data_IF_593713828176
#
_entry.id   IF_593713828176
#
_cell.length_a   1.000
_cell.length_b   1.000
_cell.length_c   1.000
_cell.angle_alpha   90.00
_cell.angle_beta   90.00
_cell.angle_gamma   90.00
#
_symmetry.space_group_name_H-M   'P 1'
#
loop_
_entity.id
_entity.type
_entity.pdbx_description
1 polymer ?
#
# COMPACT_ATOMS: atom_id res chain seq x y z
N UNK A 1 -8.53 5.80 4.39
CA UNK A 1 -9.43 5.32 2.97
C UNK A 1 -8.98 5.29 2.32
N UNK A 2 -9.52 4.32 1.12
CA UNK A 2 -9.01 3.97 -0.07
C UNK A 2 -9.87 4.52 -1.56
N UNK A 3 -9.97 5.56 -1.62
CA UNK A 3 -10.60 5.87 -2.85
C UNK A 3 -10.41 5.38 -3.94
N UNK A 4 -11.42 5.27 -5.31
CA UNK A 4 -11.15 4.63 -6.36
C UNK A 4 -11.71 5.78 -6.90
N UNK A 5 -10.93 6.44 -7.87
CA UNK A 5 -10.99 7.61 -9.20
C UNK A 5 -10.79 6.93 -10.44
N UNK A 6 -10.46 5.92 -10.62
CA UNK A 6 -10.27 5.05 -11.76
C UNK A 6 -11.42 5.97 -13.22
N UNK A 7 -12.93 5.38 -12.44
CA UNK A 7 -13.72 5.84 -13.28
C UNK A 7 -13.90 7.22 -13.90
N UNK A 8 -13.43 8.14 -13.02
CA UNK A 8 -13.29 9.27 -13.19
C UNK A 8 -12.13 9.80 -14.34
N UNK A 9 -10.96 8.92 -14.12
CA UNK A 9 -9.71 9.14 -15.05
C UNK A 9 -9.70 8.48 -16.49
N UNK A 10 -11.33 7.20 -17.01
CA UNK A 10 -11.14 7.16 -17.48
C UNK A 10 -12.46 7.82 -18.72
N UNK A 11 -13.11 8.94 -17.95
CA UNK A 11 -13.87 9.54 -18.33
C UNK A 11 -15.53 8.84 -18.02
N UNK A 12 -15.87 7.53 -17.80
CA UNK A 12 -16.49 7.19 -17.05
C UNK A 12 -17.92 7.85 -16.31
N UNK A 13 -17.61 9.02 -16.45
CA UNK A 13 -18.19 9.75 -15.18
C UNK A 13 -18.14 9.60 -13.34
N UNK A 14 -18.53 10.68 -12.91
CA UNK A 14 -18.30 10.73 -11.15
C UNK A 14 -18.09 12.22 -11.01
N UNK A 15 -18.43 12.04 -9.52
CA UNK A 15 -18.12 13.20 -8.12
C UNK A 15 -17.04 12.97 -7.20
N UNK A 16 -15.67 13.76 -7.08
CA UNK A 16 -14.34 13.41 -6.29
C UNK A 16 -15.14 13.56 -4.99
N UNK A 17 -15.86 14.62 -4.96
CA UNK A 17 -16.72 15.06 -3.07
C UNK A 17 -17.64 13.48 -3.02
N UNK A 18 -18.42 13.00 -4.02
CA UNK A 18 -19.18 11.97 -3.27
C UNK A 18 -18.53 10.97 -3.06
N UNK A 19 -17.43 10.75 -3.93
CA UNK A 19 -16.12 9.48 -3.37
C UNK A 19 -16.22 9.40 -2.06
N UNK A 20 -15.13 10.28 -2.05
CA UNK A 20 -14.65 10.50 -0.68
C UNK A 20 -15.81 11.35 0.55
N UNK A 21 -16.92 11.82 0.19
CA UNK A 21 -18.41 11.85 1.17
C UNK A 21 -18.46 10.11 2.12
N UNK A 22 -18.80 9.16 0.52
CA UNK A 22 -18.92 8.16 0.92
C UNK A 22 -18.04 6.95 1.69
N UNK A 23 -17.12 7.48 1.08
CA UNK A 23 -15.96 7.06 2.61
C UNK A 23 -15.90 7.34 3.83
N UNK A 24 -16.21 8.64 3.87
CA UNK A 24 -16.05 9.54 5.28
C UNK A 24 -17.52 9.26 6.15
N UNK A 25 -18.50 8.85 5.13
CA UNK A 25 -19.62 8.50 5.83
C UNK A 25 -19.64 6.73 6.69
N UNK A 26 -18.97 6.19 6.05
CA UNK A 26 -18.43 4.23 6.13
C UNK A 26 -16.92 4.88 7.38
N UNK A 27 -16.31 5.53 7.27
CA UNK A 27 -15.11 5.30 8.02
C UNK A 27 -15.04 6.87 8.80
N UNK A 28 -15.70 7.26 9.56
CA UNK A 28 -15.95 8.64 10.15
C UNK A 28 -14.49 9.01 11.17
N UNK A 29 -13.93 7.90 11.68
CA UNK A 29 -12.88 7.89 12.23
C UNK A 29 -11.24 7.80 11.60
N UNK A 30 -11.75 7.83 10.24
CA UNK A 30 -10.39 7.56 9.11
C UNK A 30 -9.52 9.44 9.35
N UNK A 31 -8.27 9.05 9.14
CA UNK A 31 -7.13 10.62 9.45
C UNK A 31 -6.32 10.16 8.16
N UNK A 32 -5.89 9.09 7.69
CA UNK A 32 -4.89 8.71 6.61
C UNK A 32 -5.89 8.52 5.26
N UNK A 33 -5.37 8.51 3.94
CA UNK A 33 -5.69 8.28 2.17
C UNK A 33 -4.64 7.67 1.77
N UNK A 34 -4.89 6.86 1.06
CA UNK A 34 -4.24 5.84 0.09
C UNK A 34 -5.26 5.72 -1.13
N UNK A 35 -5.42 6.70 -2.01
CA UNK A 35 -5.94 6.72 -3.42
C UNK A 35 -6.00 4.88 -4.16
N UNK A 36 -6.72 4.53 -4.54
CA UNK A 36 -6.77 3.36 -5.35
C UNK A 36 -5.51 3.68 -6.91
N UNK A 37 -4.84 3.30 -7.30
CA UNK A 37 -3.74 3.38 -8.17
C UNK A 37 -2.91 4.65 -8.07
N UNK A 38 -2.74 5.14 -6.62
CA UNK A 38 -1.92 6.23 -6.37
C UNK A 38 -2.72 7.30 -6.96
N UNK A 39 -3.94 7.02 -7.32
CA UNK A 39 -3.93 8.86 -8.33
C UNK A 39 -4.32 9.89 -7.25
N UNK A 40 -3.52 11.09 -7.53
CA UNK A 40 -3.25 12.11 -6.52
C UNK A 40 -2.75 13.46 -7.77
N UNK A 41 -3.66 14.72 -7.25
CA UNK A 41 -3.00 15.40 -7.90
C UNK A 41 -3.24 17.04 -6.82
N UNK A 42 -3.11 17.94 -7.71
CA UNK A 42 -3.01 19.27 -6.38
C UNK A 42 -4.15 19.54 -5.64
N UNK A 43 -5.23 19.61 -6.23
CA UNK A 43 -6.57 19.70 -6.16
C UNK A 43 -7.01 18.61 -5.15
N UNK A 44 -6.65 17.32 -5.45
CA UNK A 44 -6.95 16.23 -4.16
C UNK A 44 -6.58 16.15 -3.39
N UNK A 45 -5.52 16.62 -3.28
CA UNK A 45 -4.69 16.56 -1.50
C UNK A 45 -5.22 17.77 -1.25
N UNK A 46 -5.73 19.33 -1.63
CA UNK A 46 -6.64 19.59 -0.95
C UNK A 46 -7.87 19.12 -0.37
N UNK A 47 -8.08 18.54 -1.14
CA UNK A 47 -9.77 17.60 -0.87
C UNK A 47 -9.44 16.61 0.05
N UNK A 48 -8.04 16.12 0.30
CA UNK A 48 -7.95 15.24 1.52
C UNK A 48 -7.75 15.98 2.75
N UNK A 49 -7.22 16.91 2.40
CA UNK A 49 -7.20 18.05 3.71
C UNK A 49 -8.42 18.32 4.72
N UNK A 50 -9.12 19.12 3.41
CA UNK A 50 -10.36 19.43 3.95
C UNK A 50 -11.44 18.33 4.19
N UNK A 51 -11.55 17.20 4.02
CA UNK A 51 -12.10 16.16 4.33
C UNK A 51 -11.63 15.49 6.15
N UNK A 52 -10.43 16.04 6.57
CA UNK A 52 -9.56 16.09 8.22
C UNK A 52 -8.76 14.99 7.89
N UNK A 53 -8.23 14.60 6.59
CA UNK A 53 -7.34 13.66 6.54
C UNK A 53 -6.10 14.50 7.25
N UNK A 54 -4.82 13.59 7.99
CA UNK A 54 -3.72 14.02 8.10
C UNK A 54 -2.66 13.63 7.50
N UNK A 55 -2.58 12.69 7.10
CA UNK A 55 -1.63 11.84 6.38
C UNK A 55 -1.51 11.21 4.86
N UNK A 56 -0.52 11.51 4.17
CA UNK A 56 -1.41 10.54 2.44
C UNK A 56 0.07 9.88 2.42
N UNK A 57 -0.20 8.08 1.62
CA UNK A 57 0.60 7.34 1.26
C UNK A 57 0.29 7.13 -0.36
N UNK A 58 0.20 8.06 -0.93
CA UNK A 58 0.53 8.04 -2.87
C UNK A 58 1.74 8.21 -2.81
N UNK A 59 2.62 8.18 -2.40
CA UNK A 59 3.80 8.68 -3.14
C UNK A 59 5.06 7.40 -2.56
N UNK A 60 5.01 6.68 -4.35
CA UNK A 60 5.68 5.59 -4.52
C UNK A 60 7.39 5.62 -4.85
N UNK A 61 7.97 5.56 -4.34
CA UNK A 61 9.75 5.32 -4.45
C UNK A 61 10.43 4.19 -4.38
N UNK A 62 10.16 3.01 -5.77
CA UNK A 62 10.63 1.88 -5.57
C UNK A 62 12.15 1.67 -4.61
N UNK A 63 12.31 0.81 -3.99
CA UNK A 63 13.87 0.35 -3.62
C UNK A 63 14.45 1.70 -3.01
N UNK A 64 13.95 2.59 -2.69
CA UNK A 64 14.55 3.51 -2.03
C UNK A 64 14.58 3.27 -0.82
N UNK A 65 16.03 3.23 -0.17
CA UNK A 65 16.44 2.78 1.05
C UNK A 65 16.65 4.20 2.35
N UNK A 66 16.22 5.28 2.00
CA UNK A 66 16.06 6.32 3.00
C UNK A 66 15.19 7.51 2.94
N UNK A 67 13.92 6.09 3.54
CA UNK A 67 12.46 7.19 3.48
C UNK A 67 12.14 7.84 4.44
N UNK A 68 11.61 8.92 4.09
CA UNK A 68 11.62 10.35 5.50
C UNK A 68 10.42 10.62 4.88
N UNK A 69 8.87 10.48 6.11
CA UNK A 69 7.79 11.57 5.42
C UNK A 69 8.11 13.04 5.87
N UNK A 70 7.40 13.62 4.80
CA UNK A 70 7.82 15.34 4.66
C UNK A 70 6.06 15.58 4.58
N UNK A 71 6.21 16.98 5.49
CA UNK A 71 5.40 17.90 5.07
C UNK A 71 4.57 18.46 3.79
N UNK A 72 3.57 18.41 3.24
CA UNK A 72 3.20 19.25 1.74
C UNK A 72 2.88 20.21 1.95
N UNK A 73 2.42 21.30 1.03
CA UNK A 73 2.31 22.57 1.19
C UNK A 73 0.38 22.85 1.64
N UNK A 74 -0.07 21.82 1.99
CA UNK A 74 -1.51 21.79 1.95
C UNK A 74 -1.73 21.25 3.67
N UNK A 75 -0.52 20.80 4.12
CA UNK A 75 -0.54 20.13 5.94
C UNK A 75 -1.11 19.12 5.91
N UNK A 76 -1.19 18.29 4.90
CA UNK A 76 -0.73 17.11 4.88
C UNK A 76 0.67 16.07 5.01
N UNK A 77 0.74 15.37 6.23
CA UNK A 77 2.45 14.37 6.01
C UNK A 77 2.00 13.47 4.78
N UNK A 78 3.47 13.48 3.87
CA UNK A 78 3.33 12.31 2.94
C UNK A 78 4.05 11.67 3.59
N UNK A 79 3.53 10.43 3.51
CA UNK A 79 4.28 9.05 4.13
C UNK A 79 4.56 8.19 2.76
N UNK A 80 5.49 8.55 2.29
CA UNK A 80 6.46 7.39 0.82
C UNK A 80 6.56 6.24 1.40
N UNK A 81 6.65 4.99 0.70
CA UNK A 81 6.36 3.56 0.43
C UNK A 81 7.77 3.57 -0.53
N UNK A 82 8.55 2.02 -0.13
CA UNK A 82 9.26 2.02 -1.07
C UNK A 82 9.52 0.43 -1.58
N UNK A 83 8.52 -0.34 -1.55
CA UNK A 83 8.25 -1.31 -1.77
C UNK A 83 6.47 -2.04 -2.16
N UNK A 84 6.49 -2.74 -2.90
CA UNK A 84 5.12 -2.95 -3.61
C UNK A 84 5.06 -4.25 -4.45
N UNK A 85 4.50 -5.84 -3.91
CA UNK A 85 4.35 -6.65 -4.61
C UNK A 85 3.85 -7.00 -6.46
N UNK A 86 2.69 -5.69 -6.31
CA UNK A 86 2.51 -5.76 -7.97
C UNK A 86 3.78 -4.73 -8.71
N UNK A 87 4.66 -3.95 -8.44
CA UNK A 87 5.64 -3.30 -9.11
C UNK A 87 6.71 -4.83 -9.14
N UNK A 88 6.99 -5.22 -7.95
CA UNK A 88 7.85 -6.36 -7.59
C UNK A 88 7.87 -7.46 -9.34
N UNK A 89 6.33 -7.54 -9.06
CA UNK A 89 6.48 -8.72 -10.49
C UNK A 89 5.93 -8.09 -11.92
N UNK A 90 5.75 -6.36 -12.22
CA UNK A 90 6.30 -5.86 -13.22
C UNK A 90 7.61 -5.65 -13.62
N UNK A 91 8.30 -5.62 -13.09
CA UNK A 91 10.14 -5.95 -13.07
C UNK A 91 10.17 -7.05 -13.00
N UNK A 92 9.63 -8.48 -13.55
CA UNK A 92 9.96 -9.62 -13.34
C UNK A 92 11.31 -10.16 -12.44
N UNK A 93 11.09 -9.53 -11.13
CA UNK A 93 11.94 -9.78 -9.91
C UNK A 93 11.48 -11.28 -9.01
N UNK A 94 12.15 -12.17 -8.89
CA UNK A 94 12.53 -13.47 -8.05
C UNK A 94 12.07 -12.92 -6.53
N UNK A 95 11.06 -13.23 -5.93
CA UNK A 95 11.35 -13.28 -4.77
C UNK A 95 12.24 -14.08 -3.65
N UNK A 96 13.02 -14.68 -4.61
CA UNK A 96 14.93 -15.60 -3.77
C UNK A 96 15.60 -14.56 -3.24
N UNK A 97 15.93 -13.64 -4.38
CA UNK A 97 16.67 -12.57 -4.18
C UNK A 97 16.11 -10.43 -4.07
N UNK A 98 14.67 -10.94 -3.36
CA UNK A 98 14.39 -9.67 -3.76
C UNK A 98 14.72 -8.34 -2.95
N UNK A 99 15.77 -8.75 -1.94
CA UNK A 99 16.86 -6.97 -1.54
C UNK A 99 16.01 -6.67 -0.27
N UNK A 100 14.73 -7.71 -0.13
CA UNK A 100 14.62 -7.06 0.99
C UNK A 100 15.12 -7.12 2.63
N UNK A 101 15.41 -6.43 3.02
CA UNK A 101 16.47 -6.18 3.74
C UNK A 101 15.88 -5.25 5.38
N UNK A 102 15.28 -5.52 6.37
CA UNK A 102 15.22 -4.60 7.14
C UNK A 102 16.52 -4.25 8.02
N UNK A 103 16.60 -3.10 8.24
CA UNK A 103 18.44 -2.21 8.63
C UNK A 103 17.63 -1.57 9.73
N UNK A 104 18.06 -1.73 11.03
CA UNK A 104 17.31 -0.73 12.33
C UNK A 104 18.08 0.98 11.96
N UNK A 105 18.83 1.62 11.19
CA UNK A 105 19.25 2.51 10.56
C UNK A 105 17.69 3.08 9.47
N UNK A 106 16.46 2.60 8.95
CA UNK A 106 15.91 2.52 8.15
C UNK A 106 14.31 2.78 8.31
N UNK A 107 14.33 3.61 7.84
CA UNK A 107 12.11 3.66 7.68
C UNK A 107 11.92 3.03 6.32
N UNK A 108 11.09 2.24 6.38
CA UNK A 108 10.28 0.80 5.48
C UNK A 108 8.88 0.74 5.65
N UNK A 109 8.31 1.20 4.12
CA UNK A 109 7.10 0.78 3.95
C UNK A 109 6.54 -0.03 2.83
N UNK A 110 5.99 -0.94 3.36
CA UNK A 110 6.15 -2.38 2.10
C UNK A 110 4.53 -2.66 2.46
N UNK A 111 4.12 -2.43 0.97
CA UNK A 111 2.60 -2.24 0.47
C UNK A 111 2.35 -3.88 -0.14
N UNK A 112 1.45 -5.01 0.66
CA UNK A 112 0.98 -6.29 0.21
C UNK A 112 -0.19 -6.20 -0.38
N UNK A 113 -0.85 -6.57 -1.26
CA UNK A 113 -2.00 -6.75 -1.73
C UNK A 113 -2.85 -8.14 -1.34
N UNK A 114 -4.10 -8.21 -0.67
CA UNK A 114 -4.33 -9.32 -0.08
C UNK A 114 -4.43 -10.66 -0.78
N UNK A 115 -4.80 -10.05 -2.11
CA UNK A 115 -4.59 -11.26 -2.79
C UNK A 115 -3.46 -12.10 -3.59
N UNK A 116 -2.56 -11.54 -3.30
CA UNK A 116 -1.26 -12.03 -3.95
C UNK A 116 -0.60 -12.77 -2.35
N UNK A 117 -1.25 -12.15 -1.21
CA UNK A 117 -0.82 -12.91 0.15
C UNK A 117 -1.33 -14.50 0.21
N UNK A 118 -3.00 -14.34 0.09
CA UNK A 118 -4.01 -15.43 -0.20
C UNK A 118 -3.19 -16.48 -1.16
N UNK A 119 -3.23 -16.24 -2.31
CA UNK A 119 -2.71 -16.78 -3.73
C UNK A 119 -0.74 -17.53 -3.43
N UNK A 120 -0.44 -16.92 -2.65
CA UNK A 120 0.89 -16.97 -1.97
C UNK A 120 1.89 -16.82 -3.50
N UNK A 121 1.26 -15.67 -4.02
CA UNK A 121 2.01 -15.27 -5.70
C UNK A 121 3.37 -15.10 -6.02
N UNK A 122 4.09 -15.92 -6.75
CA UNK A 122 5.42 -15.79 -6.85
C UNK A 122 5.78 -14.82 -8.34
N UNK A 123 4.61 -14.92 -9.22
CA UNK A 123 4.45 -13.38 -9.89
C UNK A 123 3.06 -13.18 -10.45
N UNK A 124 2.71 -12.37 -11.18
CA UNK A 124 1.33 -12.12 -11.61
C UNK A 124 0.56 -12.90 -12.32
N UNK A 125 1.01 -13.88 -13.00
CA UNK A 125 0.20 -14.93 -13.51
C UNK A 125 -1.29 -15.38 -12.48
N UNK A 126 -0.68 -15.64 -11.59
CA UNK A 126 -1.67 -16.25 -10.41
C UNK A 126 -2.88 -15.30 -10.23
N UNK A 127 -3.32 -13.97 -10.12
CA UNK A 127 -3.69 -13.16 -10.49
C UNK A 127 -4.66 -13.19 -11.26
N UNK A 128 -4.17 -13.01 -12.43
CA UNK A 128 -4.76 -12.92 -13.61
C UNK A 128 -5.71 -14.17 -14.04
N UNK A 129 -5.16 -15.25 -13.68
CA UNK A 129 -6.11 -16.49 -13.49
C UNK A 129 -7.09 -15.88 -13.01
N UNK A 130 -7.38 -15.24 -12.14
CA UNK A 130 -8.60 -15.33 -10.65
C UNK A 130 -9.22 -13.95 -10.92
N UNK A 131 -8.79 -13.11 -11.18
CA UNK A 131 -9.32 -11.52 -11.51
C UNK A 131 -10.42 -11.40 -11.69
N UNK A 132 -11.41 -11.49 -12.73
CA UNK A 132 -12.39 -12.10 -13.25
C UNK A 132 -13.20 -12.26 -12.05
N UNK A 133 -13.12 -13.32 -11.46
CA UNK A 133 -13.61 -14.25 -10.28
C UNK A 133 -13.09 -14.38 -8.81
N UNK A 134 -12.86 -13.40 -8.30
CA UNK A 134 -12.32 -13.24 -6.99
C UNK A 134 -13.03 -13.53 -5.83
N UNK A 135 -14.39 -13.37 -5.66
CA UNK A 135 -15.28 -14.00 -4.78
C UNK A 135 -15.50 -15.77 -5.59
N UNK A 136 -14.82 -16.67 -6.27
CA UNK A 136 -14.88 -17.76 -6.19
C UNK A 136 -13.68 -18.37 -5.70
N UNK A 137 -14.08 -18.97 -4.24
CA UNK A 137 -13.27 -19.77 -3.43
C UNK A 137 -12.25 -20.78 -3.85
N UNK A 138 -13.46 -21.45 -4.73
CA UNK A 138 -12.73 -22.82 -5.22
C UNK A 138 -11.91 -22.50 -6.43
N UNK A 139 -11.64 -21.59 -7.00
CA UNK A 139 -10.82 -20.91 -7.95
C UNK A 139 -9.50 -20.22 -7.63
N UNK A 140 -10.14 -19.73 -6.05
CA UNK A 140 -8.95 -19.12 -5.71
C UNK A 140 -7.79 -19.92 -5.23
N UNK A 141 -8.55 -21.24 -4.30
CA UNK A 141 -7.68 -22.70 -3.65
C UNK A 141 -6.73 -23.01 -5.10
N UNK A 142 -7.13 -23.21 -6.08
CA UNK A 142 -7.17 -24.10 -7.32
C UNK A 142 -5.84 -23.35 -8.11
N UNK A 143 -5.54 -22.07 -7.62
CA UNK A 143 -5.02 -21.08 -8.25
C UNK A 143 -3.58 -20.46 -7.16
N UNK A 144 -3.64 -21.27 -5.42
CA UNK A 144 -2.62 -20.83 -4.95
C UNK A 144 -1.09 -21.34 -5.26
N UNK A 145 -0.01 -20.69 -4.69
CA UNK A 145 1.10 -21.50 -5.11
C UNK A 145 1.34 -22.68 -3.63
N UNK A 146 1.37 -23.93 -3.99
CA UNK A 146 1.88 -24.87 -3.35
C UNK A 146 2.61 -25.76 -3.40
N UNK A 147 4.05 -25.10 -4.35
CA UNK A 147 5.07 -25.16 -4.78
C UNK A 147 6.13 -24.92 -3.69
N UNK A 148 7.55 -25.00 -3.96
CA UNK A 148 8.58 -24.63 -3.37
C UNK A 148 9.09 -23.19 -4.03
N UNK A 149 8.45 -22.55 -5.05
CA UNK A 149 8.87 -21.11 -4.59
C UNK A 149 8.50 -19.85 -4.05
N UNK A 150 9.56 -19.05 -3.14
CA UNK A 150 8.76 -17.82 -2.63
C UNK A 150 7.92 -17.32 -3.23
N UNK A 151 7.04 -17.07 -2.86
CA UNK A 151 5.54 -15.97 -3.17
C UNK A 151 5.48 -14.88 -1.74
N UNK A 152 4.71 -14.15 -2.29
CA UNK A 152 4.32 -12.82 -1.46
C UNK A 152 4.42 -13.20 0.17
N UNK A 153 3.58 -14.30 0.01
CA UNK A 153 3.28 -14.68 1.84
C UNK A 153 4.51 -14.87 2.48
N UNK A 154 5.03 -15.71 1.93
CA UNK A 154 6.37 -16.06 2.03
C UNK A 154 7.40 -14.96 2.43
N UNK A 155 7.59 -14.07 1.79
CA UNK A 155 8.36 -12.74 2.13
C UNK A 155 7.91 -11.99 3.37
N UNK A 156 6.48 -11.99 3.19
CA UNK A 156 5.75 -10.90 4.53
C UNK A 156 6.16 -11.61 5.98
N UNK A 157 5.68 -13.38 5.72
CA UNK A 157 6.20 -13.63 7.02
C UNK A 157 8.13 -13.64 7.54
N UNK A 158 8.84 -13.98 5.82
CA UNK A 158 9.92 -13.77 6.53
C UNK A 158 10.73 -12.41 6.93
N UNK A 159 9.58 -10.69 6.59
CA UNK A 159 9.69 -9.81 7.04
C UNK A 159 9.30 -9.67 8.63
N UNK A 160 7.69 -10.27 8.92
CA UNK A 160 7.56 -10.49 10.23
C UNK A 160 8.73 -11.20 11.66
N UNK A 161 9.36 -12.05 10.83
CA UNK A 161 10.05 -12.82 11.73
C UNK A 161 11.19 -12.10 11.74
N UNK A 162 11.80 -11.35 10.92
CA UNK A 162 12.75 -10.10 10.67
C UNK A 162 12.47 -9.69 11.58
N UNK A 163 11.30 -8.22 11.73
CA UNK A 163 11.11 -7.45 12.84
C UNK A 163 11.15 -8.49 14.29
N UNK A 164 10.79 -9.56 14.21
CA UNK A 164 10.88 -10.06 15.49
C UNK A 164 12.38 -10.39 15.81
N UNK A 165 13.25 -10.89 15.37
CA UNK A 165 14.30 -11.02 15.47
C UNK A 165 15.28 -9.90 16.01
N UNK A 166 14.99 -8.94 15.47
CA UNK A 166 15.65 -7.50 15.53
C UNK A 166 15.40 -6.57 16.67
N UNK A 167 14.23 -6.92 16.79
CA UNK A 167 12.93 -6.23 17.63
C UNK A 167 13.12 -4.95 17.11
N UNK A 168 12.71 -5.00 15.74
CA UNK A 168 12.28 -3.82 14.71
C UNK A 168 10.85 -2.93 15.51
N UNK A 169 11.06 -1.64 15.52
CA UNK A 169 10.10 -0.86 15.39
C UNK A 169 8.75 -0.86 14.72
N UNK A 170 7.76 -2.05 14.98
CA UNK A 170 6.51 -1.54 14.18
C UNK A 170 5.64 -0.86 14.33
N UNK A 171 4.86 0.42 13.20
CA UNK A 171 4.47 1.30 14.00
C UNK A 171 3.32 1.23 12.56
N UNK A 172 1.85 1.92 13.91
CA UNK A 172 0.66 2.09 12.50
C UNK A 172 1.16 3.23 11.83
N UNK A 173 0.45 3.98 10.52
CA UNK A 173 0.80 5.02 10.21
C UNK A 173 0.15 6.50 11.13
N UNK A 174 -0.55 6.08 11.88
CA UNK A 174 -0.87 7.63 13.13
C UNK A 174 0.11 7.44 13.68
N UNK A 175 0.70 6.70 14.13
CA UNK A 175 2.00 6.95 15.35
C UNK A 175 3.04 7.69 14.39
N UNK A 176 3.36 7.23 13.06
CA UNK A 176 4.64 7.75 12.11
C UNK A 176 3.81 9.52 12.29
N UNK A 177 2.85 9.25 11.53
CA UNK A 177 2.19 11.12 11.87
C UNK A 177 2.76 11.89 13.15
N UNK A 178 1.92 11.47 14.33
CA UNK A 178 2.02 11.96 15.68
C UNK A 178 3.92 11.97 15.72
N UNK A 179 4.74 10.83 15.67
CA UNK A 179 6.02 10.91 15.86
C UNK A 179 6.99 12.15 15.06
N UNK A 180 6.21 12.44 14.10
CA UNK A 180 6.75 13.71 12.98
C UNK A 180 6.10 14.78 13.37
N UNK A 181 4.97 14.92 13.55
CA UNK A 181 4.12 16.31 14.26
C UNK A 181 4.84 16.78 15.37
N UNK A 182 5.38 16.06 16.28
CA UNK A 182 5.98 16.44 17.62
C UNK A 182 7.52 16.94 17.68
N UNK A 183 8.12 16.45 16.16
CA UNK A 183 9.49 17.19 16.15
C UNK A 183 9.48 18.09 14.68
N UNK A 184 8.23 19.11 14.52
CA UNK A 184 8.07 20.15 13.90
C UNK A 184 7.62 21.16 14.76
#
# INVERSE_FOLDING_TARGET
IHPNFNPLLKGEGGNPDAILNDLMDSYPKACGVRSHSLTQNGWLLSKFKEIGMLYELNHFLPYYKSLSPFMLWCGLLRIPFNWEDDYHFALDYSFDNCGIELSESTFNIFNFHPIHIYLNSENNNRFLNVKNDMGNIKLLNENRNSGTTKGTRDILLDLLSQCTMQSSKSLKMIDVFKEHANKS
#
